data_IF_767558812181
#
_entry.id   IF_767558812181
#
_cell.length_a   1.000
_cell.length_b   1.000
_cell.length_c   1.000
_cell.angle_alpha   90.00
_cell.angle_beta   90.00
_cell.angle_gamma   90.00
#
_symmetry.space_group_name_H-M   'P 1'
#
loop_
_entity.id
_entity.type
_entity.pdbx_description
1 polymer ?
#
# COMPACT_ATOMS: atom_id res chain seq x y z
N UNK A 1 12.05 23.67 -59.44
CA UNK A 1 12.81 22.50 -58.47
C UNK A 1 11.89 22.95 -57.03
N UNK A 2 11.47 22.36 -56.31
CA UNK A 2 10.83 22.92 -55.19
C UNK A 2 11.67 22.57 -53.82
N UNK A 3 11.66 22.87 -53.22
CA UNK A 3 12.09 22.39 -51.53
C UNK A 3 11.06 21.46 -50.81
N UNK A 4 11.40 20.78 -50.28
CA UNK A 4 10.42 19.39 -49.49
C UNK A 4 11.65 19.60 -48.00
N UNK A 5 10.52 20.20 -47.20
CA UNK A 5 10.79 20.23 -45.32
C UNK A 5 10.61 18.58 -45.34
N UNK A 6 11.42 17.78 -44.48
CA UNK A 6 11.06 16.88 -43.91
C UNK A 6 10.67 17.18 -42.62
N UNK A 7 9.57 17.33 -41.96
CA UNK A 7 9.17 17.53 -40.74
C UNK A 7 9.47 16.25 -39.46
N UNK A 8 10.33 16.32 -38.45
CA UNK A 8 11.01 15.39 -37.80
C UNK A 8 9.72 14.71 -36.86
N UNK A 9 10.43 13.35 -37.05
CA UNK A 9 9.92 12.09 -36.42
C UNK A 9 10.26 12.60 -34.76
N UNK A 10 9.24 13.30 -34.33
CA UNK A 10 9.13 13.44 -32.59
C UNK A 10 9.42 11.65 -32.05
N UNK A 11 10.37 11.49 -32.00
CA UNK A 11 11.18 10.03 -31.19
C UNK A 11 11.65 10.43 -29.57
N UNK A 12 10.34 10.79 -29.01
CA UNK A 12 10.24 10.37 -27.39
C UNK A 12 11.59 9.85 -26.91
N UNK A 13 12.56 10.71 -26.50
CA UNK A 13 13.86 9.97 -26.00
C UNK A 13 13.47 9.25 -24.61
N UNK A 14 14.49 8.62 -24.39
CA UNK A 14 13.98 7.61 -23.07
C UNK A 14 14.36 8.36 -22.06
N UNK A 15 13.49 8.13 -21.05
CA UNK A 15 13.79 8.76 -19.61
C UNK A 15 15.12 8.80 -19.38
N UNK A 16 15.68 10.10 -19.42
CA UNK A 16 17.34 10.17 -18.70
C UNK A 16 17.37 8.85 -17.57
N UNK A 17 18.71 8.00 -17.13
CA UNK A 17 18.34 7.47 -16.03
C UNK A 17 19.02 8.30 -14.97
N UNK A 18 19.13 9.84 -15.28
CA UNK A 18 19.42 10.83 -14.00
C UNK A 18 17.81 10.96 -13.49
N UNK A 19 16.85 10.99 -14.39
CA UNK A 19 15.46 11.23 -13.60
C UNK A 19 14.79 10.05 -12.98
N UNK A 20 15.69 8.96 -13.23
CA UNK A 20 14.64 7.68 -12.49
C UNK A 20 15.69 7.81 -11.16
N UNK A 21 17.10 7.98 -11.31
CA UNK A 21 18.05 8.07 -10.35
C UNK A 21 17.29 8.88 -9.08
N UNK A 22 16.63 10.22 -9.62
CA UNK A 22 16.52 10.99 -8.61
C UNK A 22 15.12 10.88 -8.16
N UNK A 23 14.00 10.63 -8.80
CA UNK A 23 12.83 9.73 -8.36
C UNK A 23 12.90 8.94 -7.36
N UNK A 24 13.89 7.95 -7.52
CA UNK A 24 14.11 6.80 -7.12
C UNK A 24 14.71 7.30 -5.38
N UNK A 25 15.86 8.44 -5.34
CA UNK A 25 16.15 8.89 -4.13
C UNK A 25 14.90 9.56 -3.62
N UNK A 26 14.26 10.15 -4.03
CA UNK A 26 13.35 11.09 -3.38
C UNK A 26 12.01 10.02 -2.83
N UNK A 27 12.10 9.23 -3.23
CA UNK A 27 11.23 8.14 -2.77
C UNK A 27 11.99 7.36 -1.44
N UNK A 28 12.98 7.35 -1.66
CA UNK A 28 13.83 6.80 -0.26
C UNK A 28 13.89 8.15 0.96
N UNK A 29 13.82 8.85 1.07
CA UNK A 29 14.21 9.65 1.40
C UNK A 29 13.05 9.95 2.11
N UNK A 30 11.62 9.56 1.31
CA UNK A 30 10.53 10.54 2.10
C UNK A 30 9.90 8.78 2.56
N UNK A 31 10.73 7.71 2.39
CA UNK A 31 10.40 6.47 3.04
C UNK A 31 11.47 6.62 4.48
N UNK A 32 12.66 7.05 4.33
CA UNK A 32 13.22 7.55 5.59
C UNK A 32 12.57 8.26 6.41
N UNK A 33 12.15 9.24 6.32
CA UNK A 33 11.46 10.16 6.58
C UNK A 33 10.05 9.77 7.49
N UNK A 34 9.00 8.73 6.77
CA UNK A 34 7.96 7.60 6.87
C UNK A 34 9.06 7.07 8.24
N UNK A 35 9.21 6.20 8.06
CA UNK A 35 10.21 5.63 9.52
C UNK A 35 10.59 6.50 10.67
N UNK A 36 10.95 7.43 10.39
CA UNK A 36 11.92 8.20 11.82
C UNK A 36 10.70 8.89 12.42
N UNK A 37 9.38 9.34 11.54
CA UNK A 37 8.19 10.02 11.80
C UNK A 37 7.03 9.13 12.80
N UNK A 38 7.66 7.88 13.08
CA UNK A 38 7.01 7.24 13.88
C UNK A 38 6.98 7.30 15.51
N UNK A 39 6.46 8.22 16.07
CA UNK A 39 6.49 8.69 17.73
C UNK A 39 4.91 8.52 18.62
N UNK A 40 4.35 7.86 17.36
CA UNK A 40 2.86 7.39 18.33
C UNK A 40 2.63 5.78 18.80
N UNK A 41 1.63 5.73 19.23
CA UNK A 41 1.00 4.43 19.13
C UNK A 41 0.89 3.13 18.03
N UNK A 42 0.99 2.39 18.59
CA UNK A 42 0.40 0.96 17.70
C UNK A 42 -0.70 0.11 18.04
N UNK A 43 -1.43 0.56 16.63
CA UNK A 43 -2.90 -0.19 16.84
C UNK A 43 -2.85 -1.83 16.12
N UNK A 44 -2.81 -2.83 16.67
CA UNK A 44 -2.25 -3.79 16.04
C UNK A 44 -4.09 -4.42 15.43
N UNK A 45 -4.29 -4.98 14.18
CA UNK A 45 -5.52 -6.16 13.87
C UNK A 45 -4.82 -7.05 13.36
N UNK A 46 -5.31 -8.02 14.30
CA UNK A 46 -4.74 -9.23 14.63
C UNK A 46 -5.81 -10.38 13.30
N UNK A 47 -5.16 -11.83 13.10
CA UNK A 47 -5.82 -12.89 12.17
C UNK A 47 -7.14 -13.06 12.53
N UNK A 48 -8.28 -12.88 11.94
CA UNK A 48 -9.56 -12.97 12.47
C UNK A 48 -10.73 -11.89 12.98
N UNK A 49 -8.95 -10.68 13.04
CA UNK A 49 -10.39 -9.74 13.75
C UNK A 49 -10.63 -8.76 12.73
N UNK A 50 -11.66 -8.36 12.22
CA UNK A 50 -12.66 -7.53 11.81
C UNK A 50 -13.31 -6.19 12.59
N UNK A 51 -12.58 -5.13 12.28
CA UNK A 51 -12.67 -3.82 12.49
C UNK A 51 -13.68 -3.07 11.71
N UNK A 52 -14.85 -2.89 11.19
CA UNK A 52 -15.51 -2.09 10.84
C UNK A 52 -14.59 -0.28 10.43
N UNK A 53 -14.23 0.29 11.36
CA UNK A 53 -13.37 1.44 11.80
C UNK A 53 -12.35 1.07 12.68
N UNK A 54 -11.58 2.41 12.69
CA UNK A 54 -10.62 2.61 13.53
C UNK A 54 -10.18 4.15 13.50
N UNK A 55 -10.08 5.00 15.20
CA UNK A 55 -9.63 6.11 15.31
C UNK A 55 -8.02 6.04 15.96
N UNK A 56 -7.50 7.04 14.98
CA UNK A 56 -5.89 6.72 15.28
C UNK A 56 -5.42 8.43 15.54
N UNK A 57 -4.26 8.90 15.93
CA UNK A 57 -3.75 9.61 16.11
C UNK A 57 -2.50 10.32 14.50
N UNK A 58 -2.59 11.46 14.05
CA UNK A 58 -1.09 11.72 13.06
C UNK A 58 -0.03 10.96 14.00
N UNK A 59 0.62 10.41 13.42
CA UNK A 59 2.25 9.86 14.05
C UNK A 59 1.99 8.39 14.82
N UNK A 60 0.68 7.67 14.84
CA UNK A 60 0.37 6.29 14.78
C UNK A 60 0.20 5.44 13.92
N UNK A 61 0.48 4.15 14.30
CA UNK A 61 0.66 2.97 13.41
C UNK A 61 -0.45 2.10 13.44
N UNK A 62 -0.91 1.36 11.93
CA UNK A 62 -1.54 0.69 12.05
C UNK A 62 -1.06 -0.74 11.60
N UNK A 63 -0.64 -1.79 11.98
CA UNK A 63 -0.36 -3.02 11.89
C UNK A 63 -1.74 -4.35 11.93
N UNK A 64 -1.19 -4.65 10.66
CA UNK A 64 -1.72 -5.52 10.11
C UNK A 64 -0.89 -6.98 10.17
N UNK A 65 -1.23 -8.03 11.17
CA UNK A 65 -0.84 -9.27 11.35
C UNK A 65 -1.62 -10.97 10.67
N UNK A 66 -1.20 -11.04 9.38
CA UNK A 66 -2.40 -11.90 8.31
C UNK A 66 -2.01 -13.02 8.50
N UNK A 67 -1.91 -14.59 8.57
CA UNK A 67 -1.51 -15.81 7.49
C UNK A 67 -1.18 -15.57 6.59
N UNK A 68 -0.27 -16.52 5.62
CA UNK A 68 0.06 -15.79 4.34
C UNK A 68 0.69 -17.33 4.13
N UNK A 69 0.44 -17.90 2.93
CA UNK A 69 0.67 -19.22 2.17
C UNK A 69 1.69 -18.60 0.84
N UNK A 70 2.60 -18.22 0.77
CA UNK A 70 3.15 -17.85 -0.50
C UNK A 70 3.93 -19.19 -2.12
N UNK A 71 3.75 -20.48 -1.13
CA UNK A 71 3.79 -21.49 -2.37
C UNK A 71 2.43 -21.36 -2.92
N UNK A 72 1.13 -20.95 -2.83
CA UNK A 72 -0.27 -20.93 -3.14
C UNK A 72 -0.46 -19.87 -4.59
N UNK A 73 0.80 -18.58 -4.31
CA UNK A 73 1.06 -17.54 -5.43
C UNK A 73 -0.17 -16.23 -4.66
N UNK A 74 -0.67 -16.53 -3.64
CA UNK A 74 -1.97 -15.98 -2.86
C UNK A 74 -1.34 -14.86 -1.99
N UNK A 75 -1.32 -13.70 -2.19
CA UNK A 75 -0.84 -12.45 -0.92
C UNK A 75 -1.69 -11.83 -0.28
N UNK A 76 -1.59 -11.24 0.72
CA UNK A 76 -2.39 -9.94 1.06
C UNK A 76 -2.10 -8.74 0.13
N UNK A 77 -3.27 -8.24 -0.08
CA UNK A 77 -3.24 -6.47 -0.99
C UNK A 77 -3.68 -5.53 -0.31
N UNK A 78 -3.24 -4.35 -0.40
CA UNK A 78 -3.98 -3.63 0.71
C UNK A 78 -3.83 -2.30 -0.49
N UNK A 79 -4.97 -1.64 -0.10
CA UNK A 79 -5.10 -0.32 -0.91
C UNK A 79 -6.39 1.09 -0.14
N UNK A 80 -5.19 2.87 -0.15
CA UNK A 80 -5.78 2.93 0.74
C UNK A 80 -6.24 4.28 -0.58
N UNK A 81 -7.33 4.32 -0.25
CA UNK A 81 -8.46 5.04 -0.75
C UNK A 81 -9.22 6.80 -0.01
N UNK A 82 -9.12 7.64 -0.09
CA UNK A 82 -9.99 8.86 0.20
C UNK A 82 -11.51 8.23 1.01
N UNK A 83 -11.64 8.52 1.76
CA UNK A 83 -13.33 8.46 2.14
C UNK A 83 -13.86 9.13 1.25
N UNK A 84 -14.72 8.56 0.86
CA UNK A 84 -15.72 9.32 -0.39
C UNK A 84 -16.89 9.89 0.70
N UNK A 85 -16.85 11.32 1.02
CA UNK A 85 -17.92 11.93 1.68
C UNK A 85 -17.67 13.25 2.28
N UNK A 86 -16.09 13.58 2.74
CA UNK A 86 -15.83 14.57 3.41
C UNK A 86 -15.98 15.39 2.21
N UNK A 87 -17.07 16.74 2.83
CA UNK A 87 -16.92 17.73 1.80
C UNK A 87 -15.62 18.85 2.18
N UNK A 88 -14.95 18.20 0.77
CA UNK A 88 -13.68 19.21 0.85
C UNK A 88 -13.92 20.26 -0.23
N UNK A 89 -14.12 21.67 0.58
CA UNK A 89 -14.02 22.93 -0.41
C UNK A 89 -12.15 22.42 -0.95
N UNK A 90 -12.03 22.83 -2.33
CA UNK A 90 -10.79 23.07 -2.57
C UNK A 90 -9.43 22.59 -2.10
N UNK A 91 -9.23 20.94 -2.86
CA UNK A 91 -8.13 20.58 -3.64
C UNK A 91 -8.09 18.87 -3.46
N UNK A 92 -7.72 18.38 -4.54
CA UNK A 92 -7.52 17.27 -4.82
C UNK A 92 -6.64 16.37 -4.04
N UNK A 93 -6.72 15.88 -3.07
CA UNK A 93 -6.20 15.03 -2.41
C UNK A 93 -6.40 14.47 -1.18
N UNK A 94 -6.22 13.40 -0.97
CA UNK A 94 -6.99 12.38 -0.23
C UNK A 94 -6.51 13.36 1.34
N UNK A 95 -7.80 13.42 1.96
CA UNK A 95 -7.68 13.48 3.46
C UNK A 95 -7.26 13.03 4.28
N UNK A 96 -6.08 12.21 5.13
CA UNK A 96 -6.00 11.13 5.66
C UNK A 96 -4.58 10.69 4.49
N UNK A 97 -3.53 10.44 4.94
CA UNK A 97 -2.19 9.83 4.39
C UNK A 97 -2.16 8.83 5.45
N UNK A 98 -1.98 7.73 4.68
CA UNK A 98 -1.41 6.06 5.24
C UNK A 98 -0.20 5.89 4.73
N UNK A 99 0.83 5.66 5.21
CA UNK A 99 2.19 5.72 3.64
C UNK A 99 2.24 3.82 4.35
N UNK A 100 2.75 2.83 3.56
CA UNK A 100 3.12 1.68 3.64
C UNK A 100 4.29 1.99 4.28
N UNK A 101 5.01 1.77 5.27
CA UNK A 101 6.14 1.77 5.87
C UNK A 101 7.05 0.64 5.96
N UNK A 102 6.44 -0.69 6.26
CA UNK A 102 6.96 -1.99 6.13
C UNK A 102 6.25 -3.59 5.69
N UNK A 103 6.84 -3.76 5.07
CA UNK A 103 6.36 -5.63 4.85
C UNK A 103 6.90 -6.55 5.63
N UNK A 104 6.72 -7.01 6.73
CA UNK A 104 7.62 -7.94 6.74
C UNK A 104 7.06 -9.58 6.35
N UNK A 105 7.76 -10.99 6.14
CA UNK A 105 7.39 -12.20 5.41
C UNK A 105 8.09 -12.66 6.48
N UNK A 106 7.62 -13.57 7.30
CA UNK A 106 8.11 -14.73 7.87
C UNK A 106 7.31 -15.76 7.31
N UNK A 107 8.83 -17.32 6.65
CA UNK A 107 7.97 -18.37 6.30
C UNK A 107 8.30 -19.42 7.61
N UNK A 108 7.77 -20.44 7.14
CA UNK A 108 8.42 -21.95 8.23
C UNK A 108 7.64 -22.88 7.70
N UNK A 109 8.49 -23.83 7.53
CA UNK A 109 7.80 -25.35 7.27
C UNK A 109 6.45 -25.67 8.23
N UNK A 110 6.03 -26.26 7.77
CA UNK A 110 4.63 -26.71 8.53
C UNK A 110 4.70 -28.28 8.11
N UNK A 111 4.50 -29.81 8.68
CA UNK A 111 3.97 -30.61 8.45
C UNK A 111 2.52 -30.08 7.40
N UNK A 112 2.42 -31.19 6.64
CA UNK A 112 0.80 -31.28 6.12
C UNK A 112 0.71 -32.74 6.24
N UNK A 113 -0.03 -33.04 7.49
CA UNK A 113 0.10 -34.30 7.71
C UNK A 113 0.82 -35.36 8.09
N UNK A 114 0.95 -36.59 7.96
CA UNK A 114 2.08 -37.68 8.16
C UNK A 114 3.35 -37.32 7.32
N UNK A 115 4.27 -37.59 8.07
CA UNK A 115 5.53 -37.86 7.30
C UNK A 115 6.26 -38.18 5.65
N UNK A 116 5.12 -38.57 5.18
CA UNK A 116 4.63 -39.23 3.75
C UNK A 116 4.34 -38.17 2.80
N UNK A 117 3.49 -36.87 3.71
CA UNK A 117 3.13 -35.77 2.60
C UNK A 117 3.70 -34.83 2.35
N UNK A 118 5.02 -34.96 2.95
CA UNK A 118 6.00 -33.49 2.81
C UNK A 118 5.59 -32.50 3.80
N UNK A 119 6.41 -31.14 3.11
CA UNK A 119 6.21 -29.77 4.39
C UNK A 119 5.64 -29.03 3.74
N UNK A 120 4.36 -28.15 4.00
CA UNK A 120 3.59 -27.04 3.46
C UNK A 120 4.70 -25.77 3.87
N UNK A 121 4.70 -24.34 3.23
CA UNK A 121 5.05 -23.32 3.65
C UNK A 121 3.88 -22.89 4.26
N UNK A 122 3.89 -22.39 5.95
CA UNK A 122 2.66 -21.41 6.59
C UNK A 122 3.75 -20.40 6.43
N UNK A 123 3.36 -18.86 6.63
CA UNK A 123 3.74 -17.60 7.19
C UNK A 123 3.21 -16.32 7.48
N UNK A 124 3.10 -15.38 8.25
CA UNK A 124 2.62 -14.26 8.45
C UNK A 124 3.03 -13.40 7.49
N UNK A 125 2.52 -12.77 7.17
CA UNK A 125 2.38 -10.98 6.23
C UNK A 125 2.07 -10.22 7.00
N UNK A 126 3.00 -9.37 8.03
CA UNK A 126 2.93 -8.43 8.77
C UNK A 126 3.13 -7.15 7.98
N UNK A 127 1.92 -5.94 7.64
CA UNK A 127 1.99 -4.75 6.94
C UNK A 127 1.53 -3.53 8.30
N UNK A 128 2.58 -2.44 7.78
CA UNK A 128 2.41 -1.80 8.84
C UNK A 128 2.06 0.18 7.78
N UNK A 129 0.99 0.64 8.28
CA UNK A 129 0.89 1.78 7.72
C UNK A 129 0.72 2.80 8.68
N UNK A 130 1.43 3.92 8.38
CA UNK A 130 1.74 5.39 9.41
C UNK A 130 1.09 6.35 8.87
N UNK A 131 -0.16 6.70 9.94
CA UNK A 131 -1.01 8.14 9.82
C UNK A 131 0.04 9.19 9.78
N UNK A 132 0.32 9.97 8.35
CA UNK A 132 0.96 11.43 8.65
C UNK A 132 0.12 12.91 8.86
N UNK A 133 -1.24 12.74 8.10
CA UNK A 133 -2.04 13.49 8.39
C UNK A 133 -3.69 12.98 8.51
N UNK A 134 -4.30 14.35 9.21
CA UNK A 134 -5.34 14.54 10.00
C UNK A 134 -6.52 13.65 8.56
N UNK A 135 -7.71 13.50 8.71
CA UNK A 135 -8.84 12.63 7.86
C UNK A 135 -9.14 11.63 7.94
N UNK A 136 -10.10 11.01 6.54
CA UNK A 136 -10.23 10.23 6.73
C UNK A 136 -10.36 8.92 5.42
N UNK A 137 -9.85 8.46 5.70
CA UNK A 137 -9.50 6.89 4.86
C UNK A 137 -9.85 5.92 4.86
N UNK A 138 -10.12 5.02 3.45
CA UNK A 138 -10.49 3.79 3.89
C UNK A 138 -9.55 2.72 3.02
N UNK A 139 -9.02 2.05 3.83
CA UNK A 139 -8.43 0.63 3.29
C UNK A 139 -8.92 -0.44 2.80
N UNK A 140 -9.03 -0.82 1.76
CA UNK A 140 -9.38 -2.09 1.41
C UNK A 140 -8.14 -3.17 1.36
N UNK A 141 -8.71 -4.53 1.66
CA UNK A 141 -7.72 -5.17 1.42
C UNK A 141 -8.02 -6.54 1.57
N UNK A 142 -7.42 -7.97 1.16
CA UNK A 142 -7.56 -9.12 0.51
C UNK A 142 -6.66 -9.80 0.18
N UNK A 143 -7.03 -10.96 0.74
CA UNK A 143 -5.95 -12.27 0.48
C UNK A 143 -6.47 -12.87 -1.15
N UNK A 144 -5.07 -12.33 -2.19
CA UNK A 144 -6.25 -12.52 -3.39
C UNK A 144 -4.66 -13.26 -4.01
N UNK A 145 -5.02 -14.39 -5.40
CA UNK A 145 -4.31 -14.81 -6.30
C UNK A 145 -4.06 -13.64 -7.34
N UNK A 146 -3.23 -12.45 -7.74
CA UNK A 146 -3.08 -11.47 -8.22
C UNK A 146 -3.14 -12.40 -9.78
N UNK A 147 -4.23 -12.04 -10.92
CA UNK A 147 -3.87 -12.46 -12.23
C UNK A 147 -3.19 -11.13 -12.81
N UNK A 148 -2.00 -11.37 -13.63
CA UNK A 148 -1.67 -10.57 -15.18
C UNK A 148 -2.82 -10.27 -15.95
N UNK A 149 -2.99 -9.91 -16.37
CA UNK A 149 -4.20 -9.94 -17.69
C UNK A 149 -3.10 -8.49 -18.75
N UNK A 150 -3.17 -9.12 -19.89
CA UNK A 150 -2.71 -8.39 -20.72
C UNK A 150 -3.87 -7.89 -21.88
N UNK A 151 -4.02 -6.43 -21.47
CA UNK A 151 -4.79 -5.32 -22.43
C UNK A 151 -4.84 -5.22 -23.74
N UNK A 152 -6.01 -5.16 -24.68
CA UNK A 152 -5.86 -4.87 -25.74
C UNK A 152 -4.82 -3.59 -26.12
N UNK A 153 -4.52 -2.79 -25.04
CA UNK A 153 -4.37 -1.52 -25.85
C UNK A 153 -1.83 -2.07 -25.28
N UNK A 154 -1.93 -3.08 -24.92
CA UNK A 154 -0.33 -3.99 -24.51
C UNK A 154 -0.01 -3.96 -23.54
N UNK A 155 -0.78 -3.03 -22.54
CA UNK A 155 -0.63 -3.14 -21.08
C UNK A 155 -0.75 -4.29 -20.20
N UNK A 156 -0.05 -4.62 -19.56
CA UNK A 156 -0.51 -5.52 -18.29
C UNK A 156 -0.98 -5.32 -16.89
N UNK A 157 -2.08 -5.35 -16.67
CA UNK A 157 -2.36 -5.15 -15.73
C UNK A 157 -2.99 -6.17 -14.39
N UNK A 158 -3.02 -6.16 -13.41
CA UNK A 158 -3.21 -7.10 -12.43
C UNK A 158 -4.67 -6.69 -12.26
N UNK A 159 -5.24 -8.01 -11.89
CA UNK A 159 -6.76 -8.26 -11.91
C UNK A 159 -7.66 -8.91 -10.33
N UNK A 160 -7.35 -7.94 -9.75
CA UNK A 160 -7.69 -8.86 -8.56
C UNK A 160 -9.04 -8.15 -7.49
N UNK A 161 -9.67 -8.16 -6.49
CA UNK A 161 -10.87 -8.23 -5.89
C UNK A 161 -10.62 -8.16 -4.45
N UNK A 162 -11.12 -6.74 -3.93
CA UNK A 162 -10.46 -6.95 -2.49
C UNK A 162 -11.79 -6.96 -2.16
N UNK A 163 -12.47 -7.55 -0.69
CA UNK A 163 -13.52 -7.99 -0.12
C UNK A 163 -13.77 -7.17 1.08
N UNK A 164 -12.60 -6.93 1.79
CA UNK A 164 -12.71 -6.36 3.14
C UNK A 164 -12.16 -4.49 2.88
N UNK A 165 -12.71 -3.95 4.09
CA UNK A 165 -12.88 -2.49 4.09
C UNK A 165 -12.59 -2.23 5.36
N UNK A 166 -11.74 -1.10 5.88
CA UNK A 166 -11.70 -0.95 7.18
C UNK A 166 -11.58 0.74 6.83
N UNK A 167 -12.56 1.48 7.57
CA UNK A 167 -12.60 3.15 7.38
C UNK A 167 -11.42 3.38 8.80
N UNK A 168 -11.17 4.68 8.37
CA UNK A 168 -9.46 4.90 9.43
C UNK A 168 -9.82 6.62 9.68
N UNK A 169 -10.39 6.89 10.86
CA UNK A 169 -9.88 8.28 11.03
C UNK A 169 -9.05 8.66 11.82
N UNK A 170 -8.21 9.81 11.32
CA UNK A 170 -6.79 10.25 11.98
C UNK A 170 -7.41 11.33 12.61
N UNK A 171 -6.94 11.64 13.44
CA UNK A 171 -7.18 12.85 14.45
C UNK A 171 -5.93 13.38 14.26
N UNK A 172 -5.78 15.13 14.73
CA UNK A 172 -4.82 15.62 14.70
C UNK A 172 -3.81 15.26 16.43
N UNK A 173 -2.73 15.49 16.31
CA UNK A 173 -1.69 14.60 17.12
C UNK A 173 -1.89 15.50 18.72
N UNK A 174 -2.12 14.46 19.55
CA UNK A 174 -2.90 14.24 21.17
C UNK A 174 -2.11 15.92 21.73
N UNK A 175 -1.21 16.24 21.52
CA UNK A 175 -0.87 17.42 22.30
C UNK A 175 -1.74 18.96 21.72
N UNK A 176 -1.73 19.30 20.42
CA UNK A 176 -2.67 19.90 19.57
C UNK A 176 -4.19 20.05 20.39
N UNK A 177 -4.93 19.35 21.01
CA UNK A 177 -6.34 19.02 21.03
C UNK A 177 -6.34 19.58 22.25
N UNK A 178 -5.44 20.41 23.01
CA UNK A 178 -5.81 21.21 24.10
C UNK A 178 -5.62 22.46 24.37
N UNK A 179 -5.84 23.53 23.52
CA UNK A 179 -5.31 25.02 22.75
C UNK A 179 -6.96 25.42 22.67
#
# INVERSE_FOLDING_TARGET
MNEEKATGDDMRAPQSLTDVRTAAFDAFKEQQRVHQQHTGREIIIEEGEEKPAVEMCVGDALVFDRKSNPQTGYQWIFETHPASGSPSSSSSQPTGVLIEDDIYRTTSRVPVGPPSLGYGMMGTEKRRFVALKEGQVVLEYGYVLPRLLKYPDGDYKYRYKLDRQLHVTVLPKSDEAAM
#
